data_IF_204716918275
#
_entry.id   IF_204716918275
#
_cell.length_a   1.000
_cell.length_b   1.000
_cell.length_c   1.000
_cell.angle_alpha   90.00
_cell.angle_beta   90.00
_cell.angle_gamma   90.00
#
_symmetry.space_group_name_H-M   'P 1'
#
loop_
_entity.id
_entity.type
_entity.pdbx_description
1 polymer ?
#
# COMPACT_ATOMS: atom_id res chain seq x y z
N UNK A 1 -17.30 -26.79 -22.95
CA UNK A 1 -17.02 -25.94 -21.96
C UNK A 1 -17.23 -24.75 -21.91
N UNK A 2 -17.52 -24.54 -20.56
CA UNK A 2 -18.44 -23.15 -20.17
C UNK A 2 -16.72 -22.01 -19.64
N UNK A 3 -16.56 -21.52 -20.64
CA UNK A 3 -15.74 -20.55 -20.55
C UNK A 3 -15.76 -19.76 -18.93
N UNK A 4 -14.53 -19.67 -18.08
CA UNK A 4 -14.84 -18.34 -17.25
C UNK A 4 -15.30 -17.65 -17.86
N UNK A 5 -15.95 -16.84 -17.13
CA UNK A 5 -16.55 -15.21 -17.30
C UNK A 5 -14.85 -14.69 -17.30
N UNK A 6 -14.68 -13.21 -17.40
CA UNK A 6 -13.75 -12.48 -17.34
C UNK A 6 -13.64 -12.00 -15.35
N UNK A 7 -12.71 -11.61 -15.21
CA UNK A 7 -12.23 -11.07 -13.91
C UNK A 7 -12.78 -9.29 -13.91
N UNK A 8 -13.43 -9.13 -13.10
CA UNK A 8 -13.70 -7.38 -13.35
C UNK A 8 -13.00 -6.65 -12.22
N UNK A 9 -12.18 -6.23 -12.66
CA UNK A 9 -11.36 -5.32 -11.43
C UNK A 9 -11.63 -3.56 -11.31
N UNK A 10 -11.62 -3.07 -10.39
CA UNK A 10 -11.96 -1.59 -10.11
C UNK A 10 -10.75 -0.95 -9.83
N UNK A 11 -10.67 0.79 -10.02
CA UNK A 11 -9.64 1.12 -9.33
C UNK A 11 -10.27 2.23 -8.41
N UNK A 12 -10.29 2.40 -7.00
CA UNK A 12 -10.29 3.35 -6.14
C UNK A 12 -9.68 4.32 -5.74
N UNK A 13 -7.96 4.03 -6.52
CA UNK A 13 -7.52 5.58 -6.06
C UNK A 13 -6.02 5.42 -6.69
N UNK A 14 -5.71 6.67 -7.38
CA UNK A 14 -4.15 6.92 -8.14
C UNK A 14 -3.41 7.60 -6.89
N UNK A 15 -3.93 8.00 -5.69
CA UNK A 15 -3.79 9.13 -4.64
C UNK A 15 -3.88 9.44 -3.46
N UNK A 16 -3.36 9.08 -2.38
CA UNK A 16 -3.68 8.94 -1.01
C UNK A 16 -4.65 10.11 -0.87
N UNK A 17 -5.07 11.14 -1.59
CA UNK A 17 -6.39 11.70 -1.17
C UNK A 17 -7.44 11.46 -1.88
N UNK A 18 -7.43 11.13 -3.02
CA UNK A 18 -8.65 10.53 -3.93
C UNK A 18 -9.77 10.48 -2.99
N UNK A 19 -11.41 10.46 -3.40
CA UNK A 19 -12.39 10.71 -2.91
C UNK A 19 -12.93 9.44 -2.03
N UNK A 20 -12.64 9.76 -0.60
CA UNK A 20 -13.21 8.98 0.06
C UNK A 20 -14.23 7.93 0.06
N UNK A 21 -15.34 8.41 -0.74
CA UNK A 21 -16.63 7.59 -1.31
C UNK A 21 -15.99 6.63 -2.23
N UNK A 22 -14.76 6.59 -3.05
CA UNK A 22 -14.40 5.53 -4.32
C UNK A 22 -14.99 4.40 -3.69
N UNK A 23 -13.88 3.79 -2.71
CA UNK A 23 -14.19 2.24 -2.20
C UNK A 23 -15.43 1.50 -2.59
N UNK A 24 -16.84 2.65 -1.08
CA UNK A 24 -17.82 2.44 -1.22
C UNK A 24 -18.22 1.97 -2.13
N UNK A 25 -18.90 3.13 -3.10
CA UNK A 25 -19.16 2.66 -4.56
C UNK A 25 -18.69 1.85 -5.08
N UNK A 26 -17.19 1.87 -5.65
CA UNK A 26 -16.98 0.25 -6.18
C UNK A 26 -17.59 -0.88 -5.33
N UNK A 27 -17.78 -1.06 -4.01
CA UNK A 27 -18.39 -2.10 -3.79
C UNK A 27 -19.59 -2.55 -3.63
N UNK A 28 -20.16 -1.44 -3.87
CA UNK A 28 -21.99 -1.44 -4.03
C UNK A 28 -22.08 -1.24 -5.54
N UNK A 29 -21.66 -0.74 -6.26
CA UNK A 29 -22.24 -0.13 -7.67
C UNK A 29 -22.40 -1.20 -8.25
N UNK A 30 -20.75 -2.02 -8.25
CA UNK A 30 -20.60 -2.25 -9.67
C UNK A 30 -20.41 -4.36 -9.17
N UNK A 31 -20.76 -5.28 -10.19
CA UNK A 31 -20.45 -6.54 -9.81
C UNK A 31 -18.52 -6.81 -10.08
N UNK A 32 -17.96 -6.44 -9.23
CA UNK A 32 -16.69 -6.41 -9.40
C UNK A 32 -16.15 -7.84 -8.42
N UNK A 33 -15.59 -8.25 -8.68
CA UNK A 33 -14.19 -9.59 -7.99
C UNK A 33 -13.32 -8.89 -7.40
N UNK A 34 -12.60 -7.79 -7.73
CA UNK A 34 -11.63 -7.19 -6.85
C UNK A 34 -10.95 -5.83 -7.39
N UNK A 35 -11.03 -5.30 -6.36
CA UNK A 35 -10.76 -3.73 -6.31
C UNK A 35 -8.99 -3.14 -6.50
N UNK A 36 -8.68 -2.77 -6.93
CA UNK A 36 -7.32 -2.48 -6.19
C UNK A 36 -7.01 -0.79 -6.00
N UNK A 37 -5.75 -0.35 -5.77
CA UNK A 37 -6.00 0.83 -5.16
C UNK A 37 -4.15 1.17 -5.05
N UNK A 38 -3.71 2.60 -5.53
CA UNK A 38 -2.69 3.29 -5.88
C UNK A 38 -2.46 4.27 -5.04
N UNK A 39 -1.87 4.16 -3.68
CA UNK A 39 -1.83 5.49 -2.65
C UNK A 39 -0.59 5.66 -2.75
N UNK A 40 0.62 5.09 -3.22
CA UNK A 40 1.52 5.56 -2.96
C UNK A 40 2.43 5.90 -4.53
N UNK A 41 2.53 7.14 -4.23
CA UNK A 41 3.13 8.29 -5.78
C UNK A 41 4.60 8.33 -5.03
N UNK A 42 5.02 8.90 -6.50
CA UNK A 42 7.05 9.48 -6.28
C UNK A 42 6.58 10.96 -5.35
N UNK A 43 6.12 11.10 -5.23
CA UNK A 43 5.79 12.46 -4.42
C UNK A 43 5.56 12.13 -3.05
N UNK A 44 4.96 10.86 -2.20
CA UNK A 44 4.70 10.85 -0.94
C UNK A 44 5.71 9.86 -0.73
N UNK A 45 6.18 8.92 -1.34
CA UNK A 45 7.27 8.07 -0.73
C UNK A 45 8.36 8.67 0.15
N UNK A 46 9.30 9.88 -0.27
CA UNK A 46 9.70 10.69 0.74
C UNK A 46 9.25 10.94 2.02
N UNK A 47 8.39 11.69 2.02
CA UNK A 47 7.04 11.64 3.22
C UNK A 47 7.08 10.66 4.12
N UNK A 48 6.55 9.11 3.30
CA UNK A 48 6.32 8.00 4.03
C UNK A 48 8.29 7.52 5.01
N UNK A 49 9.09 7.97 4.31
CA UNK A 49 10.66 7.64 4.53
C UNK A 49 10.67 8.03 6.16
N UNK A 50 10.48 9.83 5.80
CA UNK A 50 10.92 10.91 7.20
C UNK A 50 9.96 10.58 8.05
N UNK A 51 8.83 9.94 7.59
CA UNK A 51 7.73 9.35 8.84
C UNK A 51 7.88 8.65 9.61
N UNK A 52 8.35 7.15 8.60
CA UNK A 52 8.98 5.84 9.52
C UNK A 52 10.65 6.11 10.58
N UNK A 53 11.14 7.11 9.68
CA UNK A 53 12.03 7.75 10.32
C UNK A 53 12.06 7.78 12.18
N UNK A 54 11.24 9.04 12.10
CA UNK A 54 10.75 9.26 12.85
C UNK A 54 9.67 8.62 14.00
N UNK A 55 9.03 7.95 13.60
CA UNK A 55 8.19 6.68 13.87
C UNK A 55 8.22 5.62 13.53
N UNK A 56 8.55 4.56 13.93
CA UNK A 56 8.64 3.04 13.35
C UNK A 56 7.46 2.48 12.91
N UNK A 57 6.44 2.78 13.50
CA UNK A 57 5.08 1.90 13.45
C UNK A 57 4.38 2.76 12.18
N UNK A 58 4.97 3.93 11.48
CA UNK A 58 4.40 4.46 10.92
C UNK A 58 4.78 4.32 9.58
N UNK A 59 4.76 5.16 8.25
CA UNK A 59 5.32 4.67 7.13
C UNK A 59 4.49 3.91 6.29
N UNK A 60 3.31 4.16 6.27
CA UNK A 60 2.21 3.06 5.59
C UNK A 60 1.24 4.76 5.28
N UNK A 61 0.31 4.32 4.27
CA UNK A 61 -0.50 5.17 3.92
C UNK A 61 -1.93 5.32 4.26
N UNK A 62 -2.27 6.24 4.98
CA UNK A 62 -3.21 6.76 5.97
C UNK A 62 -4.60 6.97 5.14
N UNK A 63 -4.80 7.41 4.10
CA UNK A 63 -5.77 6.97 3.07
C UNK A 63 -6.78 5.74 2.89
N UNK A 64 -5.71 4.74 3.02
CA UNK A 64 -6.41 3.36 3.24
C UNK A 64 -8.14 3.11 4.06
N UNK A 65 -7.65 3.61 5.73
CA UNK A 65 -8.31 3.67 6.48
C UNK A 65 -9.50 4.83 5.99
N UNK A 66 -9.26 6.25 5.53
CA UNK A 66 -10.19 6.88 5.04
C UNK A 66 -11.10 6.21 4.18
N UNK A 67 -10.91 5.25 2.80
CA UNK A 67 -11.80 4.19 2.26
C UNK A 67 -12.45 3.52 2.98
N UNK A 68 -12.03 2.68 4.28
CA UNK A 68 -12.67 1.66 4.79
C UNK A 68 -13.38 2.25 5.74
N UNK A 69 -12.89 3.05 6.41
CA UNK A 69 -14.31 4.00 7.50
C UNK A 69 -15.18 4.49 7.04
N UNK A 70 -15.16 5.00 5.63
CA UNK A 70 -16.57 5.40 4.68
C UNK A 70 -17.64 4.69 4.73
N UNK A 71 -18.01 5.62 5.53
CA UNK A 71 -19.75 4.61 5.59
C UNK A 71 -19.57 3.26 6.33
N UNK A 72 -20.31 2.13 6.00
CA UNK A 72 -20.21 0.77 6.11
C UNK A 72 -19.30 0.10 4.79
N UNK A 73 -18.13 0.46 4.76
CA UNK A 73 -17.35 -0.08 2.95
C UNK A 73 -16.73 -1.03 3.06
N UNK A 74 -16.21 -1.21 4.59
CA UNK A 74 -15.66 -2.49 5.02
C UNK A 74 -16.62 -3.64 5.49
N UNK A 75 -17.58 -3.49 6.19
CA UNK A 75 -18.70 -4.67 6.03
C UNK A 75 -19.10 -4.98 4.54
N UNK A 76 -19.66 -3.95 3.62
CA UNK A 76 -20.09 -4.52 2.38
C UNK A 76 -18.48 -5.43 1.67
N UNK A 77 -17.80 -4.57 1.82
CA UNK A 77 -16.20 -5.53 1.40
C UNK A 77 -16.71 -7.40 1.42
N UNK A 78 -16.51 -7.04 3.26
CA UNK A 78 -16.40 -8.70 3.68
C UNK A 78 -17.85 -9.07 3.22
N UNK A 79 -18.67 -8.66 3.22
CA UNK A 79 -20.24 -9.38 3.02
C UNK A 79 -20.38 -9.92 1.12
N UNK A 80 -19.70 -8.83 0.58
CA UNK A 80 -19.81 -9.01 -1.05
C UNK A 80 -18.42 -10.20 -1.52
N UNK A 81 -17.48 -10.28 -0.39
CA UNK A 81 -16.24 -11.40 -0.98
C UNK A 81 -15.19 -10.58 -1.93
N UNK A 82 -15.45 -9.14 -2.08
CA UNK A 82 -14.42 -8.65 -3.03
C UNK A 82 -13.14 -8.99 -2.24
N UNK A 83 -12.09 -8.84 -3.48
CA UNK A 83 -10.66 -8.83 -3.09
C UNK A 83 -9.98 -7.96 -2.84
N UNK A 84 -9.26 -6.82 -2.03
CA UNK A 84 -7.98 -5.75 -2.37
C UNK A 84 -6.98 -6.16 -2.42
N UNK A 85 -6.44 -5.01 -3.42
CA UNK A 85 -4.89 -5.22 -3.22
C UNK A 85 -4.00 -3.46 -3.78
N UNK A 86 -3.53 -3.21 -2.41
CA UNK A 86 -2.94 -2.27 -2.89
C UNK A 86 -1.81 -1.89 -2.12
N UNK A 87 -0.89 -0.71 -2.63
CA UNK A 87 0.63 -0.78 -2.18
C UNK A 87 0.46 0.59 -1.14
N UNK A 88 -0.70 0.65 -0.34
CA UNK A 88 -0.62 1.79 0.58
C UNK A 88 -0.19 1.11 1.95
N UNK A 89 0.69 0.15 1.74
CA UNK A 89 2.18 -0.50 2.62
C UNK A 89 2.98 0.70 2.76
N UNK A 90 3.54 1.06 1.63
CA UNK A 90 4.65 1.88 1.62
C UNK A 90 5.58 1.46 2.09
N UNK A 91 6.68 1.91 2.84
CA UNK A 91 7.70 1.71 3.27
C UNK A 91 7.03 0.95 4.96
N UNK A 92 6.49 0.28 4.92
CA UNK A 92 5.85 -0.32 6.40
C UNK A 92 4.67 -1.30 5.87
N UNK A 93 4.56 -2.19 5.15
CA UNK A 93 3.47 -3.06 4.77
C UNK A 93 3.04 -4.17 6.36
N UNK A 94 4.07 -4.06 7.07
CA UNK A 94 3.86 -4.87 7.67
C UNK A 94 2.73 -3.83 9.54
N UNK A 95 2.95 -2.50 8.95
CA UNK A 95 2.79 -1.91 10.01
C UNK A 95 1.36 -1.32 9.64
N UNK A 96 1.05 -1.61 8.50
CA UNK A 96 -0.18 -1.22 7.22
C UNK A 96 -1.22 -2.95 7.85
N UNK A 97 -0.39 -4.15 7.76
CA UNK A 97 -1.21 -4.88 7.99
C UNK A 97 -2.08 -5.37 9.29
N UNK A 98 -0.99 -4.81 10.29
CA UNK A 98 -1.14 -4.63 11.90
C UNK A 98 -2.83 -3.72 11.71
N UNK A 99 -2.24 -2.49 11.91
CA UNK A 99 -3.48 -1.47 11.32
C UNK A 99 -4.75 -2.01 11.13
N UNK A 100 -4.51 -2.93 10.00
CA UNK A 100 -6.13 -3.03 9.39
C UNK A 100 -6.75 -3.83 10.55
N UNK A 101 -5.90 -5.09 10.35
CA UNK A 101 -6.42 -6.31 11.82
C UNK A 101 -7.01 -6.03 12.36
N UNK A 102 -6.57 -4.91 13.20
CA UNK A 102 -6.78 -3.98 14.92
C UNK A 102 -8.29 -3.49 14.13
N UNK A 103 -8.51 -2.74 13.45
CA UNK A 103 -9.40 -1.90 12.65
C UNK A 103 -10.46 -2.83 12.44
N UNK A 104 -10.37 -4.35 11.81
CA UNK A 104 -11.30 -4.96 11.00
C UNK A 104 -11.93 -5.62 12.56
N UNK A 105 -11.47 -5.84 13.08
CA UNK A 105 -11.71 -6.78 14.79
C UNK A 105 -12.49 -5.84 15.06
N UNK A 106 -12.11 -4.25 15.49
CA UNK A 106 -12.99 -3.71 15.99
C UNK A 106 -14.48 -3.68 15.23
N UNK A 107 -14.51 -3.35 14.29
CA UNK A 107 -15.96 -3.44 13.23
C UNK A 107 -16.56 -4.90 13.52
N UNK A 108 -15.95 -5.90 14.15
CA UNK A 108 -16.41 -7.75 14.18
C UNK A 108 -16.15 -8.66 12.95
N UNK A 109 -15.55 -7.54 12.63
CA UNK A 109 -14.61 -8.47 11.02
C UNK A 109 -13.33 -9.20 11.08
N UNK A 110 -12.91 -10.19 12.17
CA UNK A 110 -12.33 -10.19 12.69
C UNK A 110 -11.26 -11.58 11.45
N UNK A 111 -12.71 -12.15 10.91
CA UNK A 111 -12.13 -13.60 10.21
C UNK A 111 -12.03 -12.76 8.68
N UNK A 112 -11.73 -11.43 8.37
CA UNK A 112 -11.47 -11.21 7.02
C UNK A 112 -9.59 -11.53 7.15
N UNK A 113 -9.53 -11.94 6.08
CA UNK A 113 -8.07 -12.84 5.78
C UNK A 113 -7.43 -11.22 5.36
N UNK A 114 -6.10 -10.94 6.02
CA UNK A 114 -5.32 -9.54 5.40
C UNK A 114 -3.82 -10.27 5.33
N UNK A 115 -3.43 -10.10 4.32
CA UNK A 115 -2.18 -10.23 4.06
C UNK A 115 -1.34 -8.95 3.66
N UNK A 116 0.21 -9.30 4.05
CA UNK A 116 1.09 -8.45 2.91
C UNK A 116 2.45 -8.69 2.27
N UNK A 117 3.01 -8.43 1.59
CA UNK A 117 3.79 -8.42 0.88
C UNK A 117 5.23 -7.57 0.97
N UNK A 118 6.64 -8.15 0.96
CA UNK A 118 7.22 -7.37 1.94
C UNK A 118 8.96 -7.81 1.21
N UNK A 119 9.76 -7.50 0.75
CA UNK A 119 10.88 -8.01 -0.04
C UNK A 119 11.60 -6.63 -1.28
N UNK A 120 11.28 -5.81 -1.43
CA UNK A 120 11.63 -4.67 -1.86
C UNK A 120 12.86 -3.67 -1.47
N UNK A 121 12.56 -3.87 0.03
CA UNK A 121 13.45 -3.12 0.64
C UNK A 121 14.68 -3.37 0.84
N UNK A 122 16.10 -2.77 -0.35
CA UNK A 122 17.33 -2.92 -0.56
C UNK A 122 17.71 -1.95 0.37
N UNK A 123 17.73 -0.91 0.97
CA UNK A 123 18.23 -0.10 2.19
C UNK A 123 19.77 -0.37 3.19
N UNK A 124 19.16 -1.61 3.32
CA UNK A 124 20.35 -2.28 4.41
C UNK A 124 21.44 -2.51 3.49
N UNK A 125 20.95 -3.49 2.07
CA UNK A 125 22.38 -3.89 0.92
C UNK A 125 23.35 -2.91 0.79
N UNK A 126 22.65 -1.38 0.10
CA UNK A 126 22.98 -0.60 -0.07
C UNK A 126 23.67 -0.02 0.83
N UNK A 127 23.32 0.20 2.35
CA UNK A 127 24.04 1.01 3.64
C UNK A 127 25.25 0.18 3.27
N UNK A 128 25.66 -1.20 3.47
CA UNK A 128 26.58 -2.27 3.84
C UNK A 128 27.02 -2.43 2.75
N UNK A 129 27.28 -2.02 1.36
CA UNK A 129 27.69 -1.71 0.32
C UNK A 129 28.36 -0.75 0.35
N UNK A 130 27.95 0.84 0.79
CA UNK A 130 28.94 1.76 1.09
C UNK A 130 29.76 1.89 2.04
N UNK A 131 28.90 1.31 3.26
CA UNK A 131 29.87 1.00 4.14
C UNK A 131 31.02 0.22 4.15
N UNK A 132 31.33 -0.61 2.87
CA UNK A 132 32.10 -1.95 2.47
C UNK A 132 33.06 -1.13 1.47
N UNK A 133 33.03 0.41 0.93
CA UNK A 133 33.34 1.28 -0.05
C UNK A 133 33.18 1.03 -1.14
N UNK A 134 32.14 0.11 -1.58
CA UNK A 134 31.69 0.04 -2.56
C UNK A 134 30.75 0.99 -3.61
N UNK A 135 30.58 2.25 -2.95
CA UNK A 135 29.92 3.23 -3.94
C UNK A 135 29.69 3.40 -4.83
N UNK A 136 30.31 3.16 -5.57
CA UNK A 136 30.84 3.37 -7.40
C UNK A 136 30.10 2.79 -8.24
N UNK A 137 29.14 1.87 -7.32
CA UNK A 137 28.43 0.62 -7.83
C UNK A 137 27.09 1.06 -7.77
N UNK A 138 26.52 2.24 -7.74
CA UNK A 138 25.47 2.94 -7.37
C UNK A 138 25.49 4.73 -7.87
N UNK A 139 26.00 4.54 -9.17
CA UNK A 139 26.29 6.10 -9.72
C UNK A 139 24.86 6.90 -9.90
N UNK A 140 24.90 8.31 -9.70
CA UNK A 140 24.49 9.37 -10.00
C UNK A 140 23.72 9.18 -11.62
N UNK A 141 22.04 9.08 -11.08
CA UNK A 141 21.54 8.31 -12.75
C UNK A 141 21.74 9.72 -13.79
N UNK A 142 21.68 11.09 -13.60
CA UNK A 142 21.63 12.08 -14.09
C UNK A 142 22.64 13.18 -13.84
N UNK A 143 24.14 12.55 -12.78
CA UNK A 143 25.23 13.52 -12.95
C UNK A 143 26.56 12.57 -12.89
N UNK A 144 27.03 13.00 -14.11
CA UNK A 144 28.07 12.16 -14.29
C UNK A 144 29.56 11.98 -13.42
N UNK A 145 29.95 10.91 -12.88
CA UNK A 145 30.94 11.19 -12.09
C UNK A 145 30.35 11.04 -10.35
N UNK A 146 29.34 11.20 -10.05
CA UNK A 146 28.84 11.11 -8.71
C UNK A 146 28.45 9.85 -8.37
N UNK A 147 28.59 9.31 -7.20
CA UNK A 147 27.91 8.36 -6.07
C UNK A 147 27.37 8.42 -5.19
N UNK A 148 27.22 7.31 -4.60
CA UNK A 148 26.39 8.08 -2.93
C UNK A 148 27.15 8.31 -2.14
N UNK A 149 28.33 8.36 -1.89
CA UNK A 149 29.33 9.40 -1.51
C UNK A 149 29.32 10.77 -1.56
N UNK A 150 28.89 11.49 -2.25
CA UNK A 150 28.90 12.93 -2.55
C UNK A 150 27.39 13.50 -2.17
#
# INVERSE_FOLDING_TARGET
MTGRRAIRIGNCSGAGCDGPDELYRLATEGPLDAIFADYLAEVNIAWRALEKEKYPELGYEKGFFTHLNYKNAAEVIAQTGIKIVHNGGALNPYGLHKATKELLESKGLGDVKVAWVDGDNVTADVQASQAAGKAEQFPHLDIDGQDLND
#
